data_IF_950805875617
#
_entry.id   IF_950805875617
#
_cell.length_a   1.000
_cell.length_b   1.000
_cell.length_c   1.000
_cell.angle_alpha   90.00
_cell.angle_beta   90.00
_cell.angle_gamma   90.00
#
_symmetry.space_group_name_H-M   'P 1'
#
loop_
_entity.id
_entity.type
_entity.pdbx_description
1 polymer ?
#
# COMPACT_ATOMS: atom_id res chain seq x y z
N UNK A 1 17.40 8.70 -7.75
CA UNK A 1 18.07 7.21 -7.53
C UNK A 1 16.78 6.58 -7.86
N UNK A 2 17.04 4.80 -8.42
CA UNK A 2 16.00 4.04 -8.59
C UNK A 2 15.00 3.69 -7.23
N UNK A 3 13.48 3.77 -7.62
CA UNK A 3 12.98 3.62 -6.63
C UNK A 3 12.77 2.63 -6.18
N UNK A 4 13.39 1.64 -6.74
CA UNK A 4 13.78 0.56 -6.07
C UNK A 4 14.69 0.56 -4.33
N UNK A 5 15.59 1.65 -4.29
CA UNK A 5 16.25 1.78 -3.37
C UNK A 5 15.43 2.18 -2.00
N UNK A 6 14.08 2.50 -2.46
CA UNK A 6 12.91 2.69 -1.28
C UNK A 6 12.50 1.34 -0.42
N UNK A 7 12.84 -0.03 -1.04
CA UNK A 7 12.25 -1.24 -0.54
C UNK A 7 13.26 -1.43 0.56
N UNK A 8 14.65 -0.68 0.03
CA UNK A 8 16.02 -1.57 1.15
C UNK A 8 15.46 -0.23 2.70
N UNK A 9 14.96 0.55 2.04
CA UNK A 9 14.42 1.68 3.65
C UNK A 9 13.36 1.07 4.38
N UNK A 10 12.32 0.64 3.29
CA UNK A 10 11.47 -0.02 4.36
C UNK A 10 11.68 -1.49 4.92
N UNK A 11 12.44 -2.50 4.40
CA UNK A 11 13.35 -3.50 4.79
C UNK A 11 13.83 -3.49 6.29
N UNK A 12 14.51 -2.07 6.26
CA UNK A 12 15.66 -1.75 7.32
C UNK A 12 14.55 -1.23 8.84
N UNK A 13 13.66 -0.82 8.16
CA UNK A 13 12.72 -0.53 9.20
C UNK A 13 11.78 -1.34 9.78
N UNK A 14 11.80 -2.90 9.21
CA UNK A 14 10.69 -3.16 9.66
C UNK A 14 11.20 -3.81 11.05
N UNK A 15 12.27 -4.20 11.50
CA UNK A 15 12.97 -4.83 13.17
C UNK A 15 13.03 -3.33 13.84
N UNK A 16 13.18 -2.30 13.39
CA UNK A 16 12.69 -1.07 14.64
C UNK A 16 11.48 -0.60 14.67
N UNK A 17 10.72 -1.16 13.71
CA UNK A 17 9.16 -1.01 14.32
C UNK A 17 8.46 -2.37 14.37
N UNK A 18 9.14 -3.11 14.86
CA UNK A 18 8.92 -4.46 14.94
C UNK A 18 8.73 -4.44 16.74
N UNK A 19 7.30 -3.88 17.25
CA UNK A 19 7.11 -3.99 18.37
C UNK A 19 5.61 -4.72 19.17
N UNK A 20 5.92 -5.88 20.09
CA UNK A 20 5.02 -7.27 20.71
C UNK A 20 4.41 -6.69 21.94
N UNK A 21 3.81 -5.74 21.60
CA UNK A 21 3.58 -5.29 23.44
C UNK A 21 2.26 -6.49 23.75
N UNK A 22 2.64 -6.95 25.14
CA UNK A 22 1.25 -7.85 25.86
C UNK A 22 -0.03 -6.95 26.44
N UNK A 23 -0.80 -8.03 26.79
CA UNK A 23 -2.44 -7.47 27.02
C UNK A 23 -2.34 -6.23 28.36
N UNK A 24 -1.57 -6.64 29.04
CA UNK A 24 -0.96 -5.58 30.65
C UNK A 24 -0.27 -4.57 29.88
N UNK A 25 0.16 -4.38 29.10
CA UNK A 25 1.16 -3.11 28.14
C UNK A 25 -0.03 -2.18 27.95
N UNK A 26 -0.75 -3.10 26.82
CA UNK A 26 -1.56 -2.28 25.71
C UNK A 26 -3.07 -1.71 26.87
N UNK A 27 -3.46 -2.54 27.93
CA UNK A 27 -4.42 -2.18 28.46
C UNK A 27 -4.50 -1.26 29.96
N UNK A 28 -3.55 -1.43 30.35
CA UNK A 28 -3.19 -1.35 31.44
C UNK A 28 -1.80 -0.27 31.95
N UNK A 29 -0.80 -0.08 30.89
CA UNK A 29 0.08 0.86 31.04
C UNK A 29 -0.29 1.89 29.72
N UNK A 30 -1.24 1.27 29.29
CA UNK A 30 -1.32 2.29 28.14
C UNK A 30 -0.51 2.33 26.89
N UNK A 31 0.34 1.50 26.45
CA UNK A 31 1.65 1.25 25.60
C UNK A 31 0.35 1.48 24.62
N UNK A 32 1.20 2.10 23.43
CA UNK A 32 0.79 1.81 21.81
C UNK A 32 1.57 1.03 21.20
N UNK A 33 1.75 0.05 20.25
CA UNK A 33 2.48 -0.66 20.01
C UNK A 33 2.92 0.49 18.59
N UNK A 34 4.45 0.19 18.35
CA UNK A 34 4.98 1.29 17.55
C UNK A 34 4.63 1.11 15.79
N UNK A 35 4.34 1.95 15.13
CA UNK A 35 3.93 2.67 13.99
C UNK A 35 4.83 3.88 13.30
N UNK A 36 4.71 4.57 11.81
CA UNK A 36 5.03 5.23 11.41
C UNK A 36 4.19 5.51 10.06
N UNK A 37 4.18 7.10 10.33
CA UNK A 37 3.21 7.04 8.58
C UNK A 37 3.93 7.58 7.84
N UNK A 38 3.87 7.78 6.29
CA UNK A 38 4.83 8.51 5.27
C UNK A 38 3.56 8.82 4.33
N UNK A 39 3.78 10.25 4.66
CA UNK A 39 2.67 10.83 4.10
C UNK A 39 2.97 12.13 2.87
N UNK A 40 1.71 11.98 1.96
CA UNK A 40 1.97 13.02 0.78
C UNK A 40 0.93 14.16 1.12
N UNK A 41 1.44 15.38 1.45
CA UNK A 41 0.44 16.24 1.94
C UNK A 41 0.65 17.52 0.89
N UNK A 42 -0.85 18.12 -0.22
CA UNK A 42 -0.49 18.98 -0.61
C UNK A 42 -1.15 20.14 -0.01
N UNK A 43 -0.55 21.42 -0.05
CA UNK A 43 -1.31 22.39 0.48
C UNK A 43 -1.54 23.71 -0.35
N UNK A 44 -2.37 23.91 -1.42
CA UNK A 44 -2.52 24.79 -2.01
C UNK A 44 -2.09 24.81 -3.07
N UNK A 45 -1.87 23.32 -3.91
CA UNK A 45 -0.71 22.44 -4.78
C UNK A 45 0.58 22.79 -4.63
N UNK A 46 1.04 23.00 -3.53
CA UNK A 46 2.36 22.89 -2.96
C UNK A 46 2.61 21.50 -2.73
N UNK A 47 3.26 20.57 -2.71
CA UNK A 47 3.22 19.45 -2.44
C UNK A 47 4.30 18.78 -1.24
N UNK A 48 4.09 18.15 -0.20
CA UNK A 48 5.35 18.20 0.61
C UNK A 48 5.15 16.74 1.01
N UNK A 49 6.68 16.09 1.94
CA UNK A 49 6.54 14.72 2.29
C UNK A 49 7.02 14.76 3.97
N UNK A 50 6.15 14.40 4.70
CA UNK A 50 6.27 14.06 6.19
C UNK A 50 6.52 12.59 6.24
N UNK A 51 7.09 12.32 7.28
CA UNK A 51 7.38 11.31 8.61
C UNK A 51 6.61 11.14 9.50
N UNK A 52 5.42 10.37 10.23
CA UNK A 52 4.86 10.87 11.30
C UNK A 52 5.49 9.23 12.20
N UNK A 53 6.53 9.70 12.74
CA UNK A 53 6.32 8.26 14.18
C UNK A 53 6.79 8.83 15.66
N UNK A 54 6.80 7.61 16.57
CA UNK A 54 7.56 8.01 17.28
C UNK A 54 8.77 8.65 17.75
N UNK A 55 8.73 9.45 18.75
CA UNK A 55 10.09 10.35 19.01
C UNK A 55 11.74 9.53 18.97
N UNK A 56 11.63 7.82 19.51
CA UNK A 56 12.15 7.11 19.95
C UNK A 56 12.91 6.31 19.03
N UNK A 57 12.24 6.32 17.96
CA UNK A 57 12.09 5.58 16.73
C UNK A 57 13.04 7.00 15.78
N UNK A 58 12.73 8.21 15.61
CA UNK A 58 12.96 9.39 14.41
C UNK A 58 14.79 9.15 14.33
N UNK A 59 15.25 8.72 15.11
CA UNK A 59 17.16 8.39 14.71
C UNK A 59 17.10 6.87 14.21
N UNK A 60 16.38 6.07 14.24
CA UNK A 60 16.48 4.87 13.44
C UNK A 60 16.02 5.21 11.96
N UNK A 61 14.74 6.25 11.97
CA UNK A 61 14.08 5.87 10.23
C UNK A 61 15.22 7.07 9.96
N UNK A 62 15.31 8.16 10.15
CA UNK A 62 16.17 9.03 9.14
C UNK A 62 17.80 8.47 8.99
N UNK A 63 18.29 7.80 10.42
CA UNK A 63 19.43 6.49 9.37
C UNK A 63 18.95 5.71 8.26
N UNK A 64 17.57 5.06 8.63
CA UNK A 64 17.19 4.28 7.76
C UNK A 64 17.69 4.86 6.12
N UNK A 65 16.34 6.11 5.86
CA UNK A 65 16.27 7.44 4.49
C UNK A 65 17.99 7.66 4.60
N UNK A 66 18.85 8.43 5.40
CA UNK A 66 20.02 8.51 4.90
C UNK A 66 20.97 7.40 4.45
N UNK A 67 20.89 6.01 4.71
CA UNK A 67 21.44 5.02 3.98
C UNK A 67 21.13 4.89 2.49
N UNK A 68 20.00 5.28 1.99
CA UNK A 68 19.96 5.28 0.91
C UNK A 68 19.71 6.65 0.14
N UNK A 69 19.54 7.55 0.76
CA UNK A 69 19.08 9.18 0.46
C UNK A 69 19.88 9.90 1.03
N UNK A 70 21.45 9.87 0.30
CA UNK A 70 22.38 10.89 1.83
C UNK A 70 22.08 12.39 1.56
N UNK A 71 21.91 12.63 0.29
CA UNK A 71 21.10 14.14 -0.07
C UNK A 71 19.73 14.17 0.16
N UNK A 72 19.24 13.49 0.93
CA UNK A 72 17.86 13.90 1.36
C UNK A 72 17.58 14.82 2.91
N UNK A 73 17.21 16.14 2.76
CA UNK A 73 17.46 16.87 3.74
C UNK A 73 15.75 16.80 4.60
N UNK A 74 15.92 16.50 6.07
CA UNK A 74 15.12 16.18 7.05
C UNK A 74 15.20 17.41 8.52
N UNK A 75 13.75 17.32 8.17
CA UNK A 75 13.55 18.51 9.23
C UNK A 75 12.57 18.37 10.35
N UNK A 76 13.08 18.53 11.61
CA UNK A 76 11.29 18.42 12.18
C UNK A 76 10.33 20.17 11.72
N UNK A 77 9.51 19.97 12.15
CA UNK A 77 8.40 20.99 11.84
C UNK A 77 7.09 20.35 12.56
N UNK A 78 6.51 21.11 13.02
CA UNK A 78 4.85 21.13 13.44
C UNK A 78 4.25 20.27 12.47
N UNK A 79 3.28 19.49 13.47
CA UNK A 79 1.94 18.86 12.98
C UNK A 79 0.52 19.77 12.46
N UNK A 80 0.90 19.33 10.58
CA UNK A 80 0.33 19.87 10.08
C UNK A 80 -1.10 20.03 9.99
N UNK A 81 -1.73 18.95 10.64
CA UNK A 81 -2.83 18.91 10.98
C UNK A 81 -3.71 19.18 12.40
N UNK A 82 -2.58 20.41 12.77
CA UNK A 82 -2.70 21.39 13.69
C UNK A 82 -3.04 22.43 13.12
N UNK A 83 -2.92 22.79 12.10
CA UNK A 83 -3.35 24.13 11.14
C UNK A 83 -4.86 23.96 10.85
N UNK A 84 -5.42 22.85 10.90
CA UNK A 84 -6.84 23.23 10.72
C UNK A 84 -7.78 23.04 11.63
N UNK A 85 -9.40 23.39 11.51
CA UNK A 85 -9.90 23.08 12.92
C UNK A 85 -9.85 21.98 13.15
N UNK A 86 -9.97 21.75 14.68
CA UNK A 86 -9.89 20.08 14.98
C UNK A 86 -11.86 19.69 15.40
N UNK A 87 -12.83 20.51 14.61
CA UNK A 87 -14.17 20.25 15.35
C UNK A 87 -14.71 20.29 13.49
N UNK A 88 -13.98 19.94 12.09
CA UNK A 88 -14.00 19.44 10.95
C UNK A 88 -14.93 18.29 10.55
N UNK A 89 -15.65 18.23 10.01
CA UNK A 89 -16.51 19.13 9.20
C UNK A 89 -17.47 19.94 9.93
N UNK A 90 -17.53 21.30 9.67
CA UNK A 90 -18.28 22.51 10.37
C UNK A 90 -19.18 23.16 9.72
N UNK A 91 -19.61 24.71 9.78
CA UNK A 91 -20.17 25.16 9.11
C UNK A 91 -19.59 25.87 8.15
N UNK A 92 -17.95 26.35 8.40
CA UNK A 92 -16.81 26.57 7.62
C UNK A 92 -16.03 25.68 6.48
N UNK A 93 -15.74 24.55 7.08
CA UNK A 93 -15.28 23.74 6.22
C UNK A 93 -15.49 22.31 5.94
N UNK A 94 -16.10 21.69 4.92
CA UNK A 94 -15.88 20.49 4.45
C UNK A 94 -14.70 19.63 3.97
N UNK A 95 -15.11 18.02 4.58
CA UNK A 95 -14.25 16.84 4.60
C UNK A 95 -14.78 15.59 3.88
N UNK A 96 -13.84 14.74 3.42
CA UNK A 96 -13.56 13.92 2.47
C UNK A 96 -12.51 12.84 3.30
N UNK A 97 -12.85 11.84 3.78
CA UNK A 97 -12.03 11.02 4.39
C UNK A 97 -12.63 9.49 3.48
N UNK A 98 -10.88 8.78 3.41
CA UNK A 98 -11.18 7.12 2.92
C UNK A 98 -10.45 6.83 3.54
N UNK A 99 -10.26 5.37 3.64
CA UNK A 99 -9.47 4.59 3.65
C UNK A 99 -9.50 3.68 2.26
N UNK A 100 -8.15 2.90 2.30
CA UNK A 100 -7.94 1.90 1.17
C UNK A 100 -8.10 0.73 1.34
N UNK A 101 -8.47 -0.58 1.42
CA UNK A 101 -8.27 -1.87 1.14
C UNK A 101 -7.79 -2.97 0.17
N UNK A 102 -7.63 -3.94 0.41
CA UNK A 102 -7.46 -4.78 -0.45
C UNK A 102 -8.57 -5.68 -0.86
N UNK A 103 -8.81 -5.57 -2.60
CA UNK A 103 -10.65 -5.93 -2.87
C UNK A 103 -10.03 -7.99 -2.85
N UNK A 104 -9.28 -8.48 -2.85
CA UNK A 104 -9.04 -9.75 -2.91
C UNK A 104 -7.72 -9.96 -1.24
N UNK A 105 -7.64 -11.16 -0.83
CA UNK A 105 -7.19 -11.47 0.60
C UNK A 105 -5.57 -11.02 0.00
N UNK A 106 -4.75 -10.79 1.21
CA UNK A 106 -3.79 -10.08 1.58
C UNK A 106 -2.29 -10.72 0.94
N UNK A 107 -2.68 -12.47 0.75
CA UNK A 107 -1.13 -12.93 0.17
C UNK A 107 -1.61 -12.49 -1.62
N UNK A 108 -2.45 -12.01 -1.92
CA UNK A 108 -2.16 -11.63 -3.68
C UNK A 108 -1.42 -9.76 -3.73
N UNK A 109 -0.32 -10.15 -3.70
CA UNK A 109 0.08 -8.73 -4.58
C UNK A 109 -0.78 -7.66 -4.95
N UNK A 110 -0.54 -6.23 -5.24
CA UNK A 110 -0.69 -5.55 -6.14
C UNK A 110 0.51 -5.13 -7.24
N UNK A 111 0.16 -4.46 -8.29
CA UNK A 111 1.50 -4.66 -9.11
C UNK A 111 2.14 -3.39 -7.99
N UNK A 112 3.68 -3.91 -7.99
CA UNK A 112 4.60 -3.12 -7.66
C UNK A 112 5.67 -2.34 -9.10
N UNK A 113 6.64 -1.14 -7.88
CA UNK A 113 7.38 -1.41 -8.96
C UNK A 113 7.94 -1.50 -10.38
N UNK A 114 8.32 -2.66 -10.23
CA UNK A 114 8.99 -4.07 -11.47
C UNK A 114 7.70 -3.60 -12.29
N UNK A 115 7.13 -3.94 -12.04
CA UNK A 115 5.67 -3.86 -13.33
C UNK A 115 5.66 -2.81 -13.86
N UNK A 116 5.91 -1.43 -13.24
CA UNK A 116 6.50 0.19 -14.24
C UNK A 116 7.65 -0.07 -14.92
N UNK A 117 8.81 -0.75 -14.92
CA UNK A 117 9.62 -1.56 -15.28
C UNK A 117 9.14 -1.93 -17.08
N UNK A 118 9.21 -1.61 -17.92
CA UNK A 118 9.40 -2.31 -18.82
C UNK A 118 10.23 -3.80 -18.90
N UNK A 119 9.90 -5.07 -18.94
CA UNK A 119 10.28 -6.31 -19.14
C UNK A 119 10.69 -6.35 -20.74
N UNK A 120 11.80 -5.52 -21.08
CA UNK A 120 12.50 -5.75 -22.54
C UNK A 120 13.45 -5.17 -22.40
N UNK A 121 14.71 -5.96 -22.10
CA UNK A 121 16.16 -5.25 -22.36
C UNK A 121 16.96 -4.59 -21.36
N UNK A 122 17.91 -5.08 -21.20
CA UNK A 122 19.71 -4.10 -20.09
C UNK A 122 19.42 -2.64 -21.02
N UNK A 123 18.73 -2.23 -21.88
CA UNK A 123 19.33 -0.88 -23.01
C UNK A 123 17.68 -0.19 -22.63
N UNK A 124 17.37 -0.08 -21.89
CA UNK A 124 16.23 0.76 -21.70
C UNK A 124 16.76 2.29 -21.06
N UNK A 125 16.95 3.41 -22.38
CA UNK A 125 17.81 4.54 -21.58
C UNK A 125 16.90 4.51 -20.32
N UNK A 126 17.43 5.21 -19.30
CA UNK A 126 16.50 5.94 -18.18
C UNK A 126 15.03 6.85 -17.93
N UNK A 127 15.33 7.39 -19.57
CA UNK A 127 14.13 8.16 -20.56
C UNK A 127 13.12 7.73 -20.51
N UNK A 128 12.56 6.01 -20.94
CA UNK A 128 11.88 5.35 -20.77
C UNK A 128 11.08 5.04 -19.27
N UNK A 129 11.33 5.07 -18.28
CA UNK A 129 11.03 4.80 -16.85
C UNK A 129 9.82 5.81 -16.62
N UNK A 130 8.34 4.62 -16.12
CA UNK A 130 7.35 5.72 -15.74
C UNK A 130 7.80 5.97 -14.43
N UNK A 131 8.08 6.83 -14.14
CA UNK A 131 7.72 7.19 -12.60
C UNK A 131 5.97 6.96 -12.00
N UNK A 132 5.90 5.99 -11.15
CA UNK A 132 4.25 6.10 -10.88
C UNK A 132 3.68 6.80 -9.87
N UNK A 133 4.39 8.03 -9.44
CA UNK A 133 4.29 9.12 -8.13
C UNK A 133 4.23 10.33 -9.10
N UNK A 134 5.16 10.40 -10.21
CA UNK A 134 4.62 11.65 -10.78
C UNK A 134 3.17 12.16 -11.45
N UNK A 135 2.62 11.07 -11.67
CA UNK A 135 0.74 11.28 -11.66
C UNK A 135 0.47 11.50 -10.53
N UNK A 136 0.77 11.22 -9.74
CA UNK A 136 -0.02 11.46 -8.30
C UNK A 136 0.48 13.23 -7.61
N UNK A 137 1.79 13.73 -8.08
CA UNK A 137 2.10 14.60 -7.68
C UNK A 137 1.54 15.51 -8.73
N UNK A 138 1.66 15.51 -10.23
CA UNK A 138 0.20 16.23 -11.05
C UNK A 138 -0.49 16.77 -10.77
N UNK A 139 -1.19 15.60 -9.81
CA UNK A 139 -2.40 15.70 -9.43
C UNK A 139 -2.99 16.96 -8.64
N UNK A 140 -2.03 16.37 -7.80
CA UNK A 140 -2.17 17.24 -6.44
C UNK A 140 -1.85 18.18 -6.51
N UNK A 141 -1.25 19.02 -7.68
CA UNK A 141 -0.25 20.23 -7.91
C UNK A 141 -1.57 21.37 -8.37
N UNK A 142 -2.26 20.27 -9.06
CA UNK A 142 -3.85 21.72 -9.35
C UNK A 142 -4.28 22.03 -7.97
N UNK A 143 -4.25 21.80 -7.19
CA UNK A 143 -5.15 22.24 -6.17
C UNK A 143 -5.56 23.70 -5.99
N UNK A 144 -6.08 24.45 -5.86
CA UNK A 144 -5.90 25.86 -5.58
C UNK A 144 -5.91 26.05 -3.84
N UNK A 145 -5.57 27.37 -3.96
CA UNK A 145 -5.89 27.91 -2.78
C UNK A 145 -6.84 27.94 -1.71
N UNK A 146 -6.50 27.26 -0.51
CA UNK A 146 -7.41 26.99 0.61
C UNK A 146 -7.55 25.14 0.65
N UNK A 147 -7.56 24.62 -0.38
CA UNK A 147 -7.61 23.38 -0.55
C UNK A 147 -6.45 22.48 0.24
N UNK A 148 -6.35 21.10 0.66
CA UNK A 148 -5.92 20.67 0.80
C UNK A 148 -5.97 19.08 0.81
N UNK A 149 -4.87 18.44 0.54
CA UNK A 149 -5.12 17.12 0.02
C UNK A 149 -3.96 16.41 0.86
N UNK A 150 -4.13 15.37 1.71
CA UNK A 150 -3.10 14.53 2.21
C UNK A 150 -3.67 12.74 2.23
N UNK A 151 -2.65 12.18 1.83
CA UNK A 151 -2.12 10.83 1.23
C UNK A 151 -1.38 10.09 2.52
N UNK A 152 -1.79 9.43 3.37
CA UNK A 152 -1.58 8.99 4.62
C UNK A 152 -0.95 7.45 4.39
N UNK A 153 0.33 7.10 4.57
CA UNK A 153 0.56 5.41 4.37
C UNK A 153 0.84 5.04 5.92
N UNK A 154 -0.06 4.39 6.67
CA UNK A 154 0.21 4.61 8.08
C UNK A 154 0.83 2.56 7.88
N UNK A 155 1.71 2.84 8.52
CA UNK A 155 2.58 1.43 8.58
C UNK A 155 2.80 0.80 10.19
N UNK A 156 2.71 -0.83 10.14
CA UNK A 156 3.27 -1.14 11.75
C UNK A 156 3.78 -2.58 10.88
N UNK A 157 5.20 -2.90 11.45
CA UNK A 157 5.58 -4.12 11.50
C UNK A 157 4.21 -4.98 11.77
N UNK A 158 4.30 -6.52 11.38
CA UNK A 158 3.65 -7.40 11.77
C UNK A 158 4.44 -9.14 11.52
N UNK A 159 4.42 -9.93 12.39
CA UNK A 159 4.85 -11.16 12.17
C UNK A 159 3.68 -12.20 11.47
N UNK A 160 4.56 -13.18 11.22
CA UNK A 160 3.58 -13.62 10.47
C UNK A 160 2.29 -15.09 11.31
N UNK A 161 3.04 -14.56 12.42
CA UNK A 161 1.87 -15.75 13.51
C UNK A 161 0.47 -14.73 14.43
N UNK A 162 1.05 -13.07 13.86
CA UNK A 162 -0.01 -11.81 14.07
C UNK A 162 -1.02 -11.87 13.03
N UNK A 163 -0.58 -11.88 11.73
CA UNK A 163 -1.05 -11.84 10.35
C UNK A 163 -0.83 -13.39 9.55
N UNK A 164 -1.62 -14.17 9.18
CA UNK A 164 -1.14 -15.44 8.76
C UNK A 164 -0.87 -15.26 7.33
N UNK A 165 -0.88 -14.52 6.70
CA UNK A 165 -0.39 -14.02 5.37
C UNK A 165 0.23 -15.01 4.59
N UNK A 166 1.17 -15.35 5.07
CA UNK A 166 2.28 -16.34 4.40
C UNK A 166 2.21 -17.76 4.65
N UNK A 167 1.18 -17.89 5.51
CA UNK A 167 0.38 -19.34 5.17
C UNK A 167 -0.59 -19.12 4.57
N UNK A 168 -1.54 -18.70 4.48
CA UNK A 168 -3.05 -18.76 3.31
C UNK A 168 -2.02 -18.49 2.27
N UNK A 169 -1.34 -17.67 1.47
CA UNK A 169 -0.78 -17.51 0.68
C UNK A 169 -0.19 -18.92 0.16
N UNK A 170 0.55 -19.80 0.74
CA UNK A 170 1.16 -21.21 0.61
C UNK A 170 0.10 -21.98 0.56
N UNK A 171 -0.77 -21.67 1.03
CA UNK A 171 -2.16 -22.70 0.84
C UNK A 171 -2.93 -22.79 -0.19
N UNK A 172 -3.04 -20.92 -0.63
CA UNK A 172 -2.95 -20.76 -2.11
C UNK A 172 -2.46 -21.94 -3.18
N UNK A 173 -1.07 -21.59 -3.14
CA UNK A 173 -0.19 -21.93 -3.76
C UNK A 173 -0.70 -23.57 -4.18
N UNK A 174 -0.47 -24.32 -3.13
CA UNK A 174 -0.64 -25.86 -2.85
C UNK A 174 -2.07 -25.83 -3.72
N UNK A 175 -2.98 -25.02 -3.71
CA UNK A 175 -4.25 -25.29 -4.24
C UNK A 175 -4.19 -25.27 -5.57
N UNK A 176 -3.66 -24.26 -6.22
CA UNK A 176 -3.58 -23.98 -7.54
C UNK A 176 -2.55 -25.20 -8.31
N UNK A 177 -1.71 -25.35 -8.02
CA UNK A 177 -0.52 -26.39 -8.16
C UNK A 177 -1.01 -27.97 -7.36
N UNK A 178 -2.09 -28.27 -7.01
CA UNK A 178 -3.01 -29.67 -6.83
C UNK A 178 -4.21 -29.61 -7.58
N UNK A 179 -4.55 -28.80 -8.23
CA UNK A 179 -5.47 -28.96 -9.11
C UNK A 179 -5.36 -29.38 -10.36
N UNK A 180 -3.55 -29.06 -10.86
CA UNK A 180 -3.02 -29.53 -11.71
C UNK A 180 -2.18 -30.54 -11.64
N UNK A 181 -2.32 -31.26 -10.23
CA UNK A 181 -2.14 -32.84 -10.19
C UNK A 181 -3.35 -33.49 -10.87
N UNK A 182 -4.72 -33.24 -9.91
CA UNK A 182 -5.98 -33.50 -9.74
C UNK A 182 -6.86 -33.67 -10.85
N UNK A 183 -6.44 -34.24 -11.95
CA UNK A 183 -7.59 -34.64 -12.68
C UNK A 183 -7.53 -36.21 -12.69
N UNK A 184 -8.36 -37.13 -11.70
CA UNK A 184 -9.10 -38.12 -11.56
C UNK A 184 -10.06 -38.17 -11.81
N UNK A 185 -10.66 -39.11 -13.37
CA UNK A 185 -11.76 -39.43 -13.68
C UNK A 185 -12.78 -39.82 -12.70
N UNK A 186 -13.94 -39.21 -12.82
CA UNK A 186 -14.92 -39.52 -11.43
C UNK A 186 -15.22 -40.72 -11.81
N UNK A 187 -15.73 -41.08 -12.86
CA UNK A 187 -16.53 -41.84 -13.67
C UNK A 187 -16.06 -42.92 -14.74
N UNK A 188 -15.34 -44.07 -14.91
CA UNK A 188 -14.94 -44.60 -16.00
C UNK A 188 -13.66 -45.70 -15.14
N UNK A 189 -13.12 -46.52 -16.14
CA UNK A 189 -12.35 -47.49 -15.40
C UNK A 189 -10.66 -46.75 -15.46
N UNK A 190 -9.57 -46.74 -14.64
CA UNK A 190 -8.84 -46.07 -14.43
C UNK A 190 -8.18 -46.00 -16.23
N UNK A 191 -7.91 -44.93 -16.15
CA UNK A 191 -7.15 -44.93 -17.22
C UNK A 191 -5.78 -45.66 -17.71
N UNK A 192 -5.41 -45.92 -18.91
CA UNK A 192 -4.35 -46.97 -18.67
C UNK A 192 -3.44 -45.42 -18.88
N UNK A 193 -1.73 -45.43 -18.15
CA UNK A 193 -1.76 -44.67 -17.66
C UNK A 193 -0.76 -44.50 -19.63
N UNK A 194 -1.24 -43.54 -20.24
CA UNK A 194 -0.71 -43.07 -21.80
C UNK A 194 0.25 -42.05 -20.67
N UNK A 195 2.04 -42.48 -21.07
CA UNK A 195 2.73 -41.14 -20.42
C UNK A 195 2.48 -39.72 -21.10
N UNK A 196 1.73 -39.24 -21.02
CA UNK A 196 1.74 -38.25 -21.63
C UNK A 196 2.37 -37.14 -20.37
N UNK A 197 3.99 -37.37 -20.21
CA UNK A 197 4.65 -36.69 -19.56
C UNK A 197 4.81 -35.02 -20.43
N UNK A 198 3.89 -34.04 -19.98
CA UNK A 198 3.67 -33.02 -19.56
C UNK A 198 4.40 -33.29 -18.29
N UNK A 199 5.48 -32.55 -18.23
CA UNK A 199 5.82 -31.88 -16.81
C UNK A 199 5.03 -31.15 -15.91
N UNK A 200 4.74 -31.33 -14.62
CA UNK A 200 3.68 -30.49 -14.01
C UNK A 200 3.92 -28.91 -14.19
N UNK A 201 4.77 -28.28 -15.03
CA UNK A 201 5.18 -26.72 -14.70
C UNK A 201 4.52 -26.57 -16.25
N UNK A 202 4.12 -27.53 -16.62
CA UNK A 202 3.30 -27.45 -18.23
C UNK A 202 1.96 -27.74 -18.41
N UNK A 203 0.97 -27.65 -17.20
CA UNK A 203 -0.15 -27.98 -17.06
C UNK A 203 -0.91 -26.99 -16.39
N UNK A 204 -0.09 -25.93 -15.72
CA UNK A 204 -0.61 -24.38 -15.52
C UNK A 204 -0.56 -23.48 -16.58
N UNK A 205 -2.04 -23.12 -16.98
CA UNK A 205 -1.74 -21.57 -17.95
C UNK A 205 -0.42 -20.81 -17.23
N UNK A 206 -0.79 -19.79 -18.19
CA UNK A 206 0.15 -18.66 -18.00
C UNK A 206 -0.22 -17.98 -17.02
N UNK A 207 -1.45 -17.58 -16.81
CA UNK A 207 -1.91 -16.30 -15.63
C UNK A 207 -1.80 -17.27 -14.24
N UNK A 208 -1.96 -18.47 -13.68
CA UNK A 208 -1.80 -19.29 -12.97
C UNK A 208 -0.03 -19.53 -12.65
N UNK A 209 0.90 -19.73 -13.43
CA UNK A 209 2.32 -19.42 -13.02
C UNK A 209 2.81 -18.38 -12.83
N UNK A 210 1.97 -17.31 -13.76
CA UNK A 210 2.38 -15.49 -13.17
C UNK A 210 1.78 -15.13 -11.69
N UNK A 211 0.50 -15.77 -11.18
CA UNK A 211 -0.21 -15.54 -9.95
C UNK A 211 0.93 -16.41 -8.88
N UNK A 212 0.95 -17.72 -9.28
CA UNK A 212 1.86 -18.55 -8.45
C UNK A 212 3.09 -17.46 -7.58
N UNK A 213 4.52 -17.17 -8.85
CA UNK A 213 5.29 -16.68 -9.20
C UNK A 213 4.94 -14.74 -7.96
N UNK A 214 3.98 -14.47 -8.38
CA UNK A 214 3.99 -13.08 -7.29
C UNK A 214 3.29 -13.21 -5.74
N UNK A 215 2.85 -14.52 -5.82
CA UNK A 215 2.29 -14.51 -4.26
C UNK A 215 3.64 -15.06 -3.73
N UNK A 216 4.17 -16.07 -4.35
CA UNK A 216 5.94 -16.72 -4.19
C UNK A 216 6.79 -15.22 -3.68
N UNK A 217 6.56 -14.38 -4.22
CA UNK A 217 7.52 -12.63 -4.40
C UNK A 217 7.05 -11.74 -3.21
N UNK A 218 5.86 -12.13 -2.42
CA UNK A 218 5.15 -11.68 -1.80
C UNK A 218 5.51 -12.23 -0.35
N UNK A 219 5.41 -13.56 -0.04
CA UNK A 219 5.17 -14.02 1.19
C UNK A 219 6.50 -13.92 1.87
N UNK A 220 8.01 -13.85 0.45
CA UNK A 220 9.41 -14.23 1.34
C UNK A 220 9.81 -12.94 1.51
N UNK A 221 8.76 -11.85 1.86
CA UNK A 221 9.44 -10.42 2.53
C UNK A 221 8.65 -10.31 3.50
N UNK A 222 9.15 -9.65 4.42
CA UNK A 222 8.58 -9.27 5.56
C UNK A 222 7.38 -8.41 5.25
N UNK A 223 6.53 -8.33 6.34
CA UNK A 223 5.30 -7.84 5.99
C UNK A 223 4.88 -6.23 6.97
N UNK A 224 4.21 -5.62 6.42
CA UNK A 224 3.79 -4.27 7.13
C UNK A 224 2.24 -5.00 6.99
N UNK A 225 1.33 -4.01 8.49
CA UNK A 225 -0.05 -3.88 8.52
C UNK A 225 -0.21 -2.41 8.16
N UNK A 226 -0.68 -2.47 7.27
CA UNK A 226 -0.33 -1.36 6.17
C UNK A 226 -2.04 -0.83 6.18
N UNK A 227 -2.10 0.54 6.28
CA UNK A 227 -3.11 1.87 6.08
C UNK A 227 -3.45 2.73 5.54
N UNK A 228 -3.62 2.72 4.22
CA UNK A 228 -3.91 4.06 3.28
C UNK A 228 -5.05 4.67 3.09
N UNK A 229 -4.36 5.70 3.50
CA UNK A 229 -5.54 7.20 4.15
C UNK A 229 -5.77 8.17 2.66
N UNK A 230 -6.64 8.48 2.29
CA UNK A 230 -6.87 9.55 1.61
C UNK A 230 -7.79 10.90 2.20
N UNK A 231 -7.56 12.02 2.71
CA UNK A 231 -8.11 13.13 3.05
C UNK A 231 -8.04 13.93 1.94
N UNK A 232 -9.40 14.66 1.85
CA UNK A 232 -9.89 16.05 1.51
C UNK A 232 -10.28 16.95 2.31
N UNK A 233 -9.80 18.57 2.12
CA UNK A 233 -10.71 19.03 2.92
C UNK A 233 -10.59 20.38 2.42
N UNK A 234 -10.92 21.40 2.40
CA UNK A 234 -11.36 22.51 2.06
C UNK A 234 -12.20 23.50 2.62
N UNK A 235 -11.91 24.96 2.50
CA UNK A 235 -13.54 25.48 3.23
C UNK A 235 -15.07 25.68 2.14
N UNK A 236 -15.58 25.30 2.58
CA UNK A 236 -17.11 25.25 1.85
C UNK A 236 -17.27 25.60 0.48
N UNK A 237 -16.98 26.75 0.67
CA UNK A 237 -17.49 28.09 -0.64
C UNK A 237 -16.34 27.72 -1.79
N UNK A 238 -15.30 26.64 -1.67
CA UNK A 238 -14.32 26.32 -2.43
C UNK A 238 -13.87 24.85 -2.47
N UNK A 239 -14.68 23.81 -1.85
CA UNK A 239 -14.52 22.66 -2.08
C UNK A 239 -14.54 22.25 -3.16
N UNK A 240 -14.03 21.56 -4.01
CA UNK A 240 -14.58 20.80 -5.32
C UNK A 240 -14.69 19.57 -4.94
N UNK A 241 -15.58 19.20 -5.62
CA UNK A 241 -16.31 17.49 -4.77
C UNK A 241 -15.55 16.17 -6.09
N UNK A 242 -14.73 16.58 -6.67
CA UNK A 242 -13.85 15.83 -7.97
C UNK A 242 -12.46 15.65 -6.84
N UNK A 243 -12.10 16.60 -6.64
CA UNK A 243 -10.49 16.40 -6.08
C UNK A 243 -10.56 15.06 -4.79
N UNK A 244 -11.97 14.83 -4.06
CA UNK A 244 -11.88 13.65 -3.61
C UNK A 244 -11.34 11.90 -4.71
N UNK A 245 -11.91 12.13 -5.36
CA UNK A 245 -11.96 10.91 -6.48
C UNK A 245 -9.97 10.54 -6.70
N UNK A 246 -8.59 11.91 -6.44
CA UNK A 246 -7.70 12.08 -6.67
C UNK A 246 -6.65 10.30 -6.12
N UNK A 247 -7.17 9.87 -4.36
CA UNK A 247 -6.76 8.69 -4.17
C UNK A 247 -7.35 7.29 -5.37
N UNK A 248 -8.55 7.50 -5.60
CA UNK A 248 -9.17 6.02 -6.64
C UNK A 248 -8.41 6.46 -7.79
N UNK A 249 -7.86 7.57 -8.42
CA UNK A 249 -7.31 7.32 -9.76
C UNK A 249 -6.19 7.09 -9.27
N UNK A 250 -5.21 7.24 -8.49
CA UNK A 250 -3.62 6.98 -8.14
C UNK A 250 -3.75 5.77 -7.97
N UNK A 251 -4.73 4.98 -6.79
CA UNK A 251 -5.26 3.42 -6.42
C UNK A 251 -5.08 2.50 -7.65
N UNK A 252 -6.19 3.10 -8.76
CA UNK A 252 -6.32 2.03 -9.67
C UNK A 252 -5.15 1.83 -10.34
N UNK A 253 -4.15 2.09 -10.24
CA UNK A 253 -3.22 1.92 -11.40
C UNK A 253 -2.15 0.63 -10.70
N UNK A 254 -2.29 0.36 -9.56
CA UNK A 254 -1.73 -1.08 -8.71
C UNK A 254 -2.63 -2.09 -9.05
N UNK A 255 -3.44 -2.17 -9.85
CA UNK A 255 -4.74 -2.83 -10.05
C UNK A 255 -3.88 -4.11 -11.14
N UNK A 256 -4.22 -4.89 -10.76
CA UNK A 256 -4.37 -6.42 -11.82
C UNK A 256 -5.87 -6.94 -12.06
N UNK A 257 -6.53 -7.57 -12.96
CA UNK A 257 -7.43 -8.97 -12.91
C UNK A 257 -6.62 -10.31 -12.20
N UNK A 258 -5.92 -10.25 -12.58
CA UNK A 258 -4.21 -11.71 -12.08
C UNK A 258 -4.29 -11.45 -10.68
N UNK A 259 -3.88 -10.15 -10.63
CA UNK A 259 -3.50 -10.05 -8.93
C UNK A 259 -4.62 -9.20 -8.33
N UNK A 260 -4.04 -8.59 -6.97
CA UNK A 260 -5.05 -7.27 -6.21
C UNK A 260 -5.06 -6.04 -6.90
N UNK A 261 -6.37 -5.80 -6.12
CA UNK A 261 -6.08 -4.27 -6.34
C UNK A 261 -6.99 -3.62 -5.36
N UNK A 262 -6.86 -2.29 -4.96
CA UNK A 262 -7.10 -0.94 -3.97
C UNK A 262 -8.47 -1.16 -4.50
N UNK A 263 -9.63 -1.18 -3.60
CA UNK A 263 -11.24 -0.43 -3.35
C UNK A 263 -11.10 0.14 -1.82
N UNK A 264 -11.72 1.15 -2.16
CA UNK A 264 -12.50 2.20 -0.86
C UNK A 264 -13.37 1.04 0.42
N UNK A 265 -12.37 1.19 1.31
CA UNK A 265 -13.14 0.38 2.42
C UNK A 265 -14.23 1.26 3.29
N UNK A 266 -15.76 0.62 2.65
CA UNK A 266 -17.30 1.36 3.43
C UNK A 266 -17.08 1.81 4.11
N UNK A 267 -16.66 0.95 5.46
CA UNK A 267 -16.87 1.36 6.86
C UNK A 267 -15.84 2.52 7.76
N UNK A 268 -15.27 3.01 7.06
CA UNK A 268 -14.11 4.47 6.99
C UNK A 268 -14.34 5.51 6.20
N UNK A 269 -15.45 5.06 5.15
CA UNK A 269 -16.16 6.35 4.13
C UNK A 269 -16.53 7.34 4.95
N UNK A 270 -15.98 8.29 5.80
CA UNK A 270 -16.27 9.57 6.57
C UNK A 270 -16.04 10.50 4.78
N UNK A 271 -18.13 10.87 4.53
CA UNK A 271 -18.48 11.69 4.21
C UNK A 271 -19.19 12.72 5.10
N UNK A 272 -19.17 13.33 5.12
CA UNK A 272 -19.49 14.57 6.01
C UNK A 272 -19.73 16.11 5.52
N UNK A 273 -20.53 15.74 4.73
CA UNK A 273 -20.69 17.64 4.04
C UNK A 273 -21.84 17.80 4.97
N UNK A 274 -21.34 19.30 5.63
CA UNK A 274 -22.44 19.86 6.46
C UNK A 274 -23.57 20.16 5.60
N UNK A 275 -24.85 19.56 5.91
CA UNK A 275 -26.21 19.79 4.88
C UNK A 275 -25.97 21.56 4.96
N UNK A 276 -26.41 22.28 3.61
CA UNK A 276 -27.09 23.04 3.62
C UNK A 276 -27.99 22.66 4.79
N UNK A 277 -28.60 24.24 5.64
CA UNK A 277 -29.93 24.46 6.21
C UNK A 277 -30.69 24.92 5.29
#
# INVERSE_FOLDING_TARGET
>A
KPIKAMEHVFQSLWGPLFDQKNLAEMWVRGEMVDWASFEIASFAGEVHFYVRCFEERRVLIESAIYSQYPDAEISETEDYTKLVPQDIPNQEWDLYGLDLSFLKEDYYPIKTYLSFFEERGELIKEEKRIDPMAKLIETLSVLKPGEQYWLQIIIRSVSPQENPWVKKGKEKIDKIVGRVKAHPQLFGPPPEKKEEVLPPALRMTYGETEIVKEIENKIKKNGFETVLRGIYLAKRDIFHWHHKYIVDAYGSEFGSQNLNALKKWGKTKTTAIASPL
#
